data_IF_534029774942
#
_entry.id   IF_534029774942
#
_cell.length_a   1.000
_cell.length_b   1.000
_cell.length_c   1.000
_cell.angle_alpha   90.00
_cell.angle_beta   90.00
_cell.angle_gamma   90.00
#
_symmetry.space_group_name_H-M   'P 1'
#
loop_
_entity.id
_entity.type
_entity.pdbx_description
1 polymer ?
#
# COMPACT_ATOMS: atom_id res chain seq x y z
N UNK A 1 -10.75 -17.78 25.20
CA UNK A 1 -11.24 -18.77 23.84
C UNK A 1 -12.68 -19.74 24.49
N UNK A 2 -12.49 -20.00 25.73
CA UNK A 2 -13.63 -20.55 26.26
C UNK A 2 -15.38 -20.07 26.15
N UNK A 3 -15.04 -18.61 26.53
CA UNK A 3 -16.29 -17.91 26.42
C UNK A 3 -16.92 -17.52 25.38
N UNK A 4 -16.07 -17.67 23.97
CA UNK A 4 -16.74 -17.28 23.02
C UNK A 4 -17.33 -18.53 22.38
N UNK A 5 -16.97 -19.83 22.63
CA UNK A 5 -17.83 -20.76 22.26
C UNK A 5 -18.77 -21.11 23.21
N UNK A 6 -18.71 -20.66 24.12
CA UNK A 6 -20.08 -20.64 25.25
C UNK A 6 -21.20 -19.84 24.30
N UNK A 7 -21.12 -18.28 24.03
CA UNK A 7 -21.56 -17.76 23.72
C UNK A 7 -22.34 -18.42 21.79
N UNK A 8 -21.48 -18.71 21.16
CA UNK A 8 -21.68 -19.36 20.41
C UNK A 8 -23.21 -20.33 20.41
N UNK A 9 -22.83 -20.85 20.86
CA UNK A 9 -24.13 -22.25 21.53
C UNK A 9 -25.20 -21.39 21.84
N UNK A 10 -24.87 -20.59 22.15
CA UNK A 10 -26.24 -19.44 22.75
C UNK A 10 -27.12 -18.36 21.39
N UNK A 11 -26.35 -18.95 20.54
CA UNK A 11 -26.78 -18.53 19.08
C UNK A 11 -26.25 -16.94 18.99
N UNK A 12 -25.33 -16.02 19.84
CA UNK A 12 -24.75 -15.06 19.59
C UNK A 12 -23.42 -15.37 18.33
N UNK A 13 -23.50 -14.18 17.35
CA UNK A 13 -22.54 -14.20 16.50
C UNK A 13 -21.53 -13.40 17.17
N UNK A 14 -20.43 -13.54 18.22
CA UNK A 14 -19.22 -12.65 18.51
C UNK A 14 -18.41 -12.50 17.76
N UNK A 15 -17.57 -11.40 16.90
CA UNK A 15 -16.83 -11.04 16.24
C UNK A 15 -15.55 -9.94 17.36
N UNK A 16 -14.63 -10.80 16.87
CA UNK A 16 -13.57 -10.15 17.69
C UNK A 16 -13.32 -8.72 16.84
N UNK A 17 -12.99 -7.47 17.84
CA UNK A 17 -12.54 -5.97 17.33
C UNK A 17 -11.49 -6.21 16.65
N UNK A 18 -10.85 -6.99 16.75
CA UNK A 18 -9.40 -7.15 15.56
C UNK A 18 -10.06 -7.88 13.94
N UNK A 19 -11.10 -8.90 14.09
CA UNK A 19 -11.55 -9.32 12.87
C UNK A 19 -12.40 -8.11 11.94
N UNK A 20 -13.14 -7.35 13.07
CA UNK A 20 -13.78 -5.89 12.14
C UNK A 20 -12.86 -4.54 11.70
N UNK A 21 -11.78 -4.59 12.43
CA UNK A 21 -10.71 -3.97 11.75
C UNK A 21 -9.57 -4.21 10.56
N UNK A 22 -9.74 -5.31 10.53
CA UNK A 22 -8.81 -6.57 9.65
C UNK A 22 -9.80 -6.22 8.35
N UNK A 23 -11.31 -6.56 8.40
CA UNK A 23 -11.73 -6.48 7.46
C UNK A 23 -12.07 -5.29 7.01
N UNK A 24 -12.44 -3.78 8.04
CA UNK A 24 -12.56 -2.21 7.39
C UNK A 24 -10.87 -1.94 6.84
N UNK A 25 -10.10 -2.48 7.19
CA UNK A 25 -8.94 -2.04 6.70
C UNK A 25 -8.64 -2.99 5.14
N UNK A 26 -9.16 -4.36 4.92
CA UNK A 26 -8.58 -4.67 3.91
C UNK A 26 -9.74 -3.97 2.56
N UNK A 27 -10.88 -3.31 3.34
CA UNK A 27 -12.23 -3.20 2.18
C UNK A 27 -11.95 -1.45 1.71
N UNK A 28 -11.26 -0.46 3.03
CA UNK A 28 -10.98 0.58 2.78
C UNK A 28 -9.89 1.23 2.80
N UNK A 29 -8.96 1.07 1.85
CA UNK A 29 -7.51 1.45 1.63
C UNK A 29 -7.42 2.98 0.80
N UNK A 30 -6.86 3.73 1.60
CA UNK A 30 -6.98 5.17 1.08
C UNK A 30 -5.05 5.22 0.53
N UNK A 31 -5.23 5.84 -0.68
CA UNK A 31 -4.07 5.78 -1.34
C UNK A 31 -3.95 7.25 -0.89
N UNK A 32 -2.31 7.30 -1.15
CA UNK A 32 -1.81 8.57 -1.16
C UNK A 32 -0.85 8.46 -2.36
N UNK A 33 -1.89 9.65 -3.67
CA UNK A 33 -0.93 9.30 -4.67
C UNK A 33 0.48 10.22 -5.38
N UNK A 34 1.23 9.83 -5.40
CA UNK A 34 2.74 10.76 -5.52
C UNK A 34 3.16 10.07 -7.35
N UNK A 35 2.48 10.75 -7.70
CA UNK A 35 2.92 10.94 -9.31
C UNK A 35 3.84 11.88 -9.85
N UNK A 36 4.99 11.35 -9.93
CA UNK A 36 5.98 12.20 -10.36
C UNK A 36 6.31 12.68 -11.95
N UNK A 37 5.97 11.62 -12.68
CA UNK A 37 6.32 11.91 -14.28
C UNK A 37 5.34 10.40 -14.42
N UNK A 38 5.45 10.29 -16.15
CA UNK A 38 4.48 9.79 -16.72
C UNK A 38 3.73 8.55 -16.14
N UNK A 39 4.13 7.59 -15.08
CA UNK A 39 3.22 7.15 -14.88
C UNK A 39 2.35 7.46 -13.81
N UNK A 40 2.23 9.34 -13.50
CA UNK A 40 1.61 9.74 -12.60
C UNK A 40 -0.36 9.75 -13.46
N UNK A 41 0.00 10.00 -15.17
CA UNK A 41 -0.84 10.32 -15.89
C UNK A 41 -1.50 8.80 -16.01
N UNK A 42 -1.22 7.70 -15.66
CA UNK A 42 -2.00 6.75 -15.94
C UNK A 42 -2.40 6.50 -14.19
N UNK A 43 -1.76 6.70 -13.21
CA UNK A 43 -1.98 6.55 -11.92
C UNK A 43 -3.72 7.44 -12.24
N UNK A 44 -3.65 8.79 -13.09
CA UNK A 44 -5.35 9.35 -13.24
C UNK A 44 -6.25 8.60 -13.66
N UNK A 45 -5.82 7.94 -14.48
CA UNK A 45 -6.21 7.09 -15.53
C UNK A 45 -7.00 5.92 -14.31
N UNK A 46 -6.12 5.24 -14.11
CA UNK A 46 -7.19 3.78 -13.48
C UNK A 46 -8.20 4.77 -11.81
N UNK A 47 -7.96 5.76 -11.73
CA UNK A 47 -8.96 6.86 -10.82
C UNK A 47 -10.33 6.95 -11.48
N UNK A 48 -9.84 7.29 -13.12
CA UNK A 48 -11.07 7.54 -13.64
C UNK A 48 -12.49 6.65 -14.14
N UNK A 49 -13.28 6.98 -14.99
CA UNK A 49 -15.07 6.36 -14.64
C UNK A 49 -14.68 4.95 -15.23
N UNK A 50 -13.76 4.90 -16.01
CA UNK A 50 -13.38 3.64 -17.22
C UNK A 50 -13.20 2.38 -16.45
N UNK A 51 -11.82 2.97 -15.37
CA UNK A 51 -11.36 1.95 -14.14
C UNK A 51 -12.15 1.87 -13.31
N UNK A 52 -12.47 2.81 -12.76
CA UNK A 52 -12.62 2.99 -11.32
C UNK A 52 -12.81 2.77 -10.20
N UNK A 53 -11.80 2.95 -9.75
CA UNK A 53 -11.08 2.41 -8.39
C UNK A 53 -11.97 2.20 -6.65
N UNK A 54 -13.02 3.21 -6.99
CA UNK A 54 -13.96 2.88 -6.02
C UNK A 54 -14.47 1.92 -5.86
N UNK A 55 -14.84 0.95 -6.84
CA UNK A 55 -15.43 -0.32 -6.44
C UNK A 55 -14.39 -1.16 -5.62
N UNK A 56 -13.07 -0.83 -5.45
CA UNK A 56 -12.23 -1.46 -4.74
C UNK A 56 -12.32 -0.94 -3.33
N UNK A 57 -12.89 0.01 -3.16
CA UNK A 57 -12.72 0.39 -1.77
C UNK A 57 -11.54 1.77 -1.70
N UNK A 58 -10.79 1.98 -2.84
CA UNK A 58 -9.99 3.01 -2.37
C UNK A 58 -10.16 4.40 -3.61
N UNK A 59 -11.31 4.68 -3.06
CA UNK A 59 -11.84 5.74 -3.43
C UNK A 59 -11.60 7.33 -3.29
N UNK A 60 -11.30 7.38 -2.10
CA UNK A 60 -10.67 8.59 -1.62
C UNK A 60 -9.08 8.60 -1.78
N UNK A 61 -8.39 9.66 -2.32
CA UNK A 61 -7.60 10.02 -2.44
C UNK A 61 -6.79 10.80 -1.89
N UNK A 62 -6.51 10.88 -0.76
CA UNK A 62 -5.65 11.44 0.12
C UNK A 62 -4.59 12.13 -0.44
N UNK A 63 -4.26 13.56 -0.10
CA UNK A 63 -2.93 14.31 -0.30
C UNK A 63 -2.40 14.76 0.94
N UNK A 64 -2.97 14.12 2.17
CA UNK A 64 -2.36 14.24 3.83
C UNK A 64 -2.03 13.18 3.79
N UNK A 65 -0.51 12.66 4.28
CA UNK A 65 0.06 11.33 4.78
C UNK A 65 -0.10 10.81 5.97
N UNK A 66 -0.60 11.73 6.85
CA UNK A 66 -1.50 11.20 7.97
C UNK A 66 -3.05 10.54 7.76
N UNK A 67 -3.24 10.47 6.24
CA UNK A 67 -4.91 10.12 6.16
C UNK A 67 -4.53 9.10 5.03
N UNK A 68 -3.69 8.29 5.02
CA UNK A 68 -3.47 7.66 4.30
C UNK A 68 -3.07 5.95 4.74
N UNK A 69 -3.28 5.42 3.72
CA UNK A 69 -2.67 3.69 4.17
C UNK A 69 -1.99 3.53 3.23
N UNK A 70 -1.60 3.70 2.22
CA UNK A 70 -1.10 3.28 0.97
C UNK A 70 -0.49 4.37 0.44
N UNK A 71 0.68 4.45 -0.35
CA UNK A 71 1.35 4.89 -0.87
C UNK A 71 1.69 4.29 -2.33
N UNK A 72 1.47 5.11 -3.15
CA UNK A 72 1.81 4.84 -4.37
C UNK A 72 2.60 5.68 -5.07
N UNK A 73 4.10 5.31 -5.33
CA UNK A 73 4.81 6.12 -5.91
C UNK A 73 4.94 5.95 -7.56
N UNK A 74 4.87 6.88 -8.51
CA UNK A 74 4.38 6.92 -9.97
C UNK A 74 5.13 7.51 -10.67
N UNK A 75 6.12 7.11 -10.93
CA UNK A 75 7.27 7.66 -12.01
C UNK A 75 8.78 7.64 -11.42
N UNK A 76 9.65 8.46 -12.25
CA UNK A 76 11.20 8.69 -11.98
C UNK A 76 11.46 9.13 -10.79
N UNK A 77 12.18 8.76 -9.78
CA UNK A 77 12.24 9.29 -8.01
C UNK A 77 14.18 9.94 -8.69
N UNK A 78 14.06 11.16 -8.38
CA UNK A 78 15.61 11.66 -7.79
C UNK A 78 15.57 11.93 -7.04
N UNK A 79 17.22 12.04 -6.13
CA UNK A 79 17.73 12.10 -4.99
C UNK A 79 17.25 13.31 -4.19
N UNK A 80 16.87 14.50 -4.98
CA UNK A 80 16.48 15.31 -4.09
C UNK A 80 15.28 14.67 -3.56
N UNK A 81 14.23 14.18 -4.76
CA UNK A 81 12.85 13.93 -4.29
C UNK A 81 12.72 12.41 -3.33
N UNK A 82 13.84 11.31 -3.16
CA UNK A 82 13.79 10.42 -2.66
C UNK A 82 13.72 11.05 -0.61
N UNK A 83 14.29 12.13 -0.59
CA UNK A 83 14.12 12.61 1.00
C UNK A 83 12.66 13.31 1.08
N UNK A 84 11.57 13.28 -0.06
CA UNK A 84 10.53 13.73 0.27
C UNK A 84 9.45 12.54 0.69
N UNK A 85 9.83 12.24 -0.23
CA UNK A 85 9.11 10.88 -0.56
C UNK A 85 9.35 9.79 0.87
N UNK A 86 10.48 9.72 1.50
CA UNK A 86 10.95 9.20 2.58
C UNK A 86 10.27 10.09 3.76
N UNK A 87 9.82 11.53 3.73
CA UNK A 87 9.49 11.91 4.68
C UNK A 87 7.59 11.93 4.81
N UNK A 88 7.43 11.72 3.37
CA UNK A 88 5.80 11.18 3.47
C UNK A 88 5.37 10.16 3.93
N UNK A 89 6.71 9.25 3.62
CA UNK A 89 6.23 7.57 4.30
C UNK A 89 6.06 7.49 5.73
N UNK A 90 7.39 8.30 6.38
CA UNK A 90 7.50 8.65 7.74
C UNK A 90 6.43 9.17 8.65
N UNK A 91 5.63 9.85 8.01
CA UNK A 91 4.02 11.12 8.44
C UNK A 91 2.96 9.85 8.53
N UNK A 92 3.46 8.68 7.28
CA UNK A 92 2.05 7.64 7.38
C UNK A 92 1.76 6.95 8.70
N UNK A 93 0.58 7.12 8.78
CA UNK A 93 0.59 6.15 10.56
C UNK A 93 0.44 4.70 9.57
N UNK A 94 0.92 3.67 10.78
CA UNK A 94 0.87 2.28 10.61
C UNK A 94 -0.74 1.67 11.34
N UNK A 95 -0.75 0.70 10.19
CA UNK A 95 -0.24 0.27 9.23
C UNK A 95 0.12 0.86 8.00
N UNK A 96 0.62 0.50 6.90
CA UNK A 96 1.05 1.04 6.22
C UNK A 96 1.43 0.54 4.82
N UNK A 97 1.33 0.19 3.62
CA UNK A 97 1.48 -0.17 2.11
C UNK A 97 2.73 0.70 1.15
N UNK A 98 3.17 0.09 0.54
CA UNK A 98 3.63 0.77 -0.57
C UNK A 98 3.78 0.31 -2.13
N UNK A 99 3.36 1.09 -2.93
CA UNK A 99 3.09 0.60 -4.75
C UNK A 99 4.58 1.03 -5.12
N UNK A 100 5.00 0.43 -5.54
CA UNK A 100 6.35 0.72 -7.12
C UNK A 100 5.67 0.56 -8.11
N UNK A 101 5.14 1.95 -8.90
CA UNK A 101 4.53 1.95 -10.03
C UNK A 101 5.21 1.91 -11.21
N UNK A 102 5.62 1.24 -12.33
CA UNK A 102 6.14 1.78 -13.32
C UNK A 102 7.44 1.49 -13.28
N UNK A 103 8.70 0.57 -14.44
CA UNK A 103 10.09 0.28 -13.97
C UNK A 103 10.57 1.88 -13.32
N UNK A 104 10.58 2.79 -13.56
CA UNK A 104 11.01 3.95 -13.06
C UNK A 104 11.80 4.03 -11.47
N UNK A 105 10.27 3.50 -11.02
CA UNK A 105 10.24 3.44 -9.11
C UNK A 105 11.04 2.68 -9.21
N UNK A 106 10.59 1.52 -10.07
CA UNK A 106 11.19 0.21 -9.10
C UNK A 106 12.79 -0.15 -9.52
N UNK A 107 13.70 0.22 -10.78
CA UNK A 107 14.25 -0.02 -10.79
C UNK A 107 15.29 0.93 -11.78
N UNK A 108 14.69 1.90 -11.42
CA UNK A 108 15.37 3.51 -12.13
C UNK A 108 15.31 3.35 -13.72
N UNK A 109 14.45 2.31 -14.60
CA UNK A 109 14.18 2.07 -15.83
C UNK A 109 15.28 2.54 -16.76
N UNK A 110 15.07 2.92 -17.74
CA UNK A 110 15.69 3.46 -18.53
C UNK A 110 16.96 4.57 -18.30
N UNK A 111 16.44 5.58 -16.98
CA UNK A 111 17.54 6.24 -16.36
C UNK A 111 18.36 6.38 -15.94
N UNK A 112 19.92 5.75 -16.30
CA UNK A 112 20.78 5.47 -15.47
C UNK A 112 21.43 6.50 -15.26
N UNK A 113 21.05 7.80 -14.66
CA UNK A 113 22.06 8.75 -14.06
C UNK A 113 22.32 9.33 -12.63
N UNK A 114 23.61 9.89 -12.79
CA UNK A 114 23.97 10.34 -11.18
C UNK A 114 22.45 11.07 -10.19
N UNK A 115 21.42 11.82 -11.46
CA UNK A 115 20.53 12.02 -10.24
C UNK A 115 19.21 11.32 -9.87
N UNK A 116 19.21 10.44 -10.64
CA UNK A 116 17.87 9.25 -10.82
C UNK A 116 18.14 8.08 -9.23
N UNK A 117 17.35 8.20 -8.75
CA UNK A 117 17.47 6.73 -7.66
C UNK A 117 17.26 5.74 -8.05
N UNK A 118 17.74 4.53 -8.13
CA UNK A 118 17.57 3.38 -9.25
C UNK A 118 16.78 2.13 -8.31
N UNK A 119 15.64 2.81 -7.69
CA UNK A 119 14.72 2.17 -7.25
C UNK A 119 14.14 2.46 -5.95
N UNK A 120 13.04 2.50 -5.28
CA UNK A 120 12.62 3.26 -4.13
C UNK A 120 12.76 2.00 -3.17
N UNK A 121 13.21 0.94 -3.32
CA UNK A 121 13.22 -0.02 -2.58
C UNK A 121 14.52 0.54 -1.48
N UNK A 122 15.64 1.35 -2.54
CA UNK A 122 16.74 1.59 -1.28
C UNK A 122 16.65 2.31 -0.15
N UNK A 123 15.21 3.08 0.09
CA UNK A 123 15.05 3.67 0.94
C UNK A 123 13.80 3.81 1.76
N UNK A 124 12.76 2.74 0.94
CA UNK A 124 11.66 2.65 1.57
C UNK A 124 11.00 0.83 1.10
N UNK A 125 10.64 0.38 2.46
CA UNK A 125 9.96 -0.92 2.29
C UNK A 125 8.81 -1.02 0.75
N UNK A 126 8.99 -2.10 0.34
CA UNK A 126 8.04 -1.90 -1.16
C UNK A 126 7.18 -2.92 -0.79
N UNK A 127 6.09 -3.30 -0.98
CA UNK A 127 5.18 -4.07 -0.70
C UNK A 127 4.64 -4.70 -1.90
N UNK A 128 4.29 -4.31 -3.36
CA UNK A 128 4.15 -4.94 -4.37
C UNK A 128 4.63 -3.67 -5.82
N UNK A 129 5.46 -4.69 -6.34
CA UNK A 129 5.81 -3.80 -7.44
C UNK A 129 5.24 -4.15 -9.35
N UNK A 130 4.97 -3.37 -9.84
CA UNK A 130 4.32 -3.14 -11.05
C UNK A 130 4.46 -2.79 -11.85
N UNK A 131 4.79 -3.56 -12.81
CA UNK A 131 6.17 -3.75 -14.44
C UNK A 131 5.31 -2.90 -15.53
N UNK A 132 5.75 -2.43 -16.20
CA UNK A 132 5.43 -1.45 -17.16
C UNK A 132 5.99 0.04 -17.29
N UNK A 133 5.68 0.60 -18.29
CA UNK A 133 6.54 2.10 -18.83
C UNK A 133 4.88 2.98 -19.80
N UNK A 134 4.41 3.50 -19.30
CA UNK A 134 3.50 2.87 -17.96
C UNK A 134 2.71 1.50 -17.65
N UNK A 135 2.91 1.42 -16.92
CA UNK A 135 1.77 -0.39 -16.62
C UNK A 135 0.23 0.19 -17.07
N UNK A 136 -0.61 -0.59 -17.29
CA UNK A 136 -1.73 -0.26 -17.17
C UNK A 136 -2.41 -0.37 -15.95
N UNK A 137 -3.75 0.67 -16.23
CA UNK A 137 -4.75 0.68 -15.14
C UNK A 137 -4.98 -1.08 -14.45
N UNK A 138 -4.83 -1.53 -15.21
CA UNK A 138 -5.97 -2.87 -14.86
C UNK A 138 -4.65 -3.91 -14.18
N UNK A 139 -3.29 -3.09 -14.27
CA UNK A 139 -2.41 -3.71 -13.52
C UNK A 139 -1.99 -3.54 -11.75
N UNK A 140 -2.81 -2.15 -11.77
CA UNK A 140 -2.33 -1.16 -10.52
C UNK A 140 -3.67 -1.35 -9.94
N UNK A 141 -4.91 -1.57 -10.40
CA UNK A 141 -6.35 -2.87 -9.79
C UNK A 141 -5.61 -4.24 -9.00
N UNK A 142 -4.36 -4.49 -9.92
CA UNK A 142 -4.43 -6.33 -9.36
C UNK A 142 -3.35 -5.88 -8.00
N UNK A 143 -2.42 -5.01 -8.49
CA UNK A 143 -1.43 -4.72 -7.20
C UNK A 143 -2.23 -4.00 -5.79
N UNK A 144 -3.36 -3.37 -6.07
CA UNK A 144 -4.24 -2.97 -4.93
C UNK A 144 -5.14 -4.19 -4.36
N UNK A 145 -5.48 -5.08 -5.49
CA UNK A 145 -5.97 -6.14 -4.59
C UNK A 145 -5.37 -6.99 -4.07
N UNK A 146 -3.90 -7.53 -4.42
CA UNK A 146 -2.96 -8.10 -3.77
C UNK A 146 -2.69 -7.47 -2.50
N UNK A 147 -2.56 -6.66 -2.04
CA UNK A 147 -2.32 -5.22 -1.24
C UNK A 147 -3.77 -5.56 0.28
N UNK A 148 -4.58 -5.31 -0.35
CA UNK A 148 -5.88 -5.63 -0.16
C UNK A 148 -6.06 -7.16 0.80
N UNK A 149 -5.69 -8.27 -0.20
CA UNK A 149 -5.71 -9.80 0.60
C UNK A 149 -4.11 -9.94 1.89
N UNK A 150 -2.74 -8.93 1.55
CA UNK A 150 -1.95 -8.94 2.15
C UNK A 150 -2.33 -8.06 3.83
N UNK A 151 -2.99 -7.23 3.58
CA UNK A 151 -3.89 -6.43 5.10
C UNK A 151 -4.72 -7.15 5.72
N UNK A 152 -5.74 -8.02 5.07
CA UNK A 152 -6.43 -8.80 5.48
C UNK A 152 -5.62 -9.61 6.05
N UNK A 153 -4.74 -10.71 6.12
CA UNK A 153 -3.75 -11.68 6.34
C UNK A 153 -2.70 -10.93 7.60
N UNK A 154 -2.56 -9.52 7.88
CA UNK A 154 -1.37 -9.07 8.41
C UNK A 154 -2.47 -9.00 10.61
N UNK A 155 -1.10 -9.18 11.06
CA UNK A 155 -1.76 -9.43 12.07
C UNK A 155 -2.34 -8.23 12.83
N UNK A 156 -3.30 -7.94 13.42
CA UNK A 156 -3.73 -6.66 14.04
C UNK A 156 -2.99 -5.89 14.92
N UNK A 157 -2.92 -4.51 14.89
CA UNK A 157 -1.56 -4.00 15.70
C UNK A 157 -2.23 -3.35 16.87
N UNK A 158 -4.06 -3.48 17.21
CA UNK A 158 -4.03 -3.24 18.46
C UNK A 158 -4.03 -4.19 19.42
N UNK A 159 -3.26 -5.35 19.24
CA UNK A 159 -2.34 -6.63 20.54
C UNK A 159 -1.08 -6.16 20.25
N UNK A 160 -0.51 -5.47 19.45
CA UNK A 160 0.88 -5.40 19.83
C UNK A 160 1.44 -4.11 20.04
N UNK A 161 0.64 -3.21 21.31
CA UNK A 161 1.56 -2.19 21.39
C UNK A 161 2.10 -2.77 22.92
N UNK A 162 1.87 -3.98 23.20
CA UNK A 162 2.51 -4.65 24.49
C UNK A 162 3.80 -5.56 24.10
N UNK A 163 3.81 -5.67 22.35
CA UNK A 163 5.22 -6.41 22.04
C UNK A 163 6.79 -5.66 22.10
N UNK A 164 7.78 -6.08 22.36
CA UNK A 164 8.67 -5.63 22.52
C UNK A 164 9.13 -4.78 21.42
N UNK A 165 10.08 -4.52 20.94
CA UNK A 165 10.15 -2.92 20.07
C UNK A 165 11.39 -4.57 19.05
N UNK A 166 11.68 -5.58 19.75
CA UNK A 166 12.48 -6.19 18.22
C UNK A 166 11.51 -6.98 17.21
N UNK A 167 10.49 -7.32 17.30
CA UNK A 167 9.28 -7.85 16.34
C UNK A 167 9.11 -6.21 15.56
N UNK A 168 10.08 -6.46 14.45
CA UNK A 168 9.77 -5.58 13.41
C UNK A 168 8.67 -6.17 12.55
N UNK A 169 7.56 -5.39 12.02
CA UNK A 169 6.65 -6.04 11.43
C UNK A 169 7.32 -6.91 10.38
N UNK A 170 6.95 -7.99 9.63
CA UNK A 170 7.81 -8.85 8.84
C UNK A 170 6.79 -8.17 7.33
N UNK A 171 7.88 -6.81 7.10
CA UNK A 171 7.17 -6.43 5.76
C UNK A 171 7.61 -7.42 5.03
N UNK A 172 7.05 -8.76 5.09
CA UNK A 172 7.25 -10.77 3.90
C UNK A 172 7.10 -9.97 2.24
N UNK A 173 8.19 -10.97 1.54
CA UNK A 173 7.84 -10.66 0.66
C UNK A 173 7.15 -9.56 -0.48
N UNK A 174 7.60 -8.78 -1.30
CA UNK A 174 6.89 -8.25 -1.90
C UNK A 174 6.24 -9.16 -3.22
N UNK A 175 5.51 -8.51 -3.67
CA UNK A 175 4.46 -9.34 -4.73
C UNK A 175 4.74 -8.11 -6.04
N UNK A 176 4.97 -8.71 -7.09
CA UNK A 176 5.35 -8.72 -8.29
C UNK A 176 4.38 -8.96 -9.27
N UNK A 177 3.71 -8.12 -10.00
CA UNK A 177 2.49 -8.41 -10.62
C UNK A 177 3.06 -7.80 -12.09
N UNK A 178 2.73 -8.73 -12.93
CA UNK A 178 3.62 -8.77 -14.19
C UNK A 178 2.48 -7.58 -14.94
#
# INVERSE_FOLDING_TARGET
MALSEDLAKQGFITTTVDAVVQWAQKNAMWPMPLGISCCGIEMMAFAGPRFDVSRFGSEVFRFSPRQCDLLIVAGTVTYKMSWVVRKIWDQMPDPKWCISMGVCASTGGMFRSYSVVQGIDQFIPVDAYISGCPPRPEAVIKALMAIQEKAGNTKPILIDSRLPEDIKPDYGKSIIVP
#
